data_IF_011827247760
#
_entry.id   IF_011827247760
#
_cell.length_a   1.000
_cell.length_b   1.000
_cell.length_c   1.000
_cell.angle_alpha   90.00
_cell.angle_beta   90.00
_cell.angle_gamma   90.00
#
_symmetry.space_group_name_H-M   'P 1'
#
loop_
_entity.id
_entity.type
_entity.pdbx_description
1 polymer ?
#
# COMPACT_ATOMS: atom_id res chain seq x y z
N UNK A 1 -43.82 1.45 -43.91
CA UNK A 1 -43.67 2.32 -45.34
C UNK A 1 -41.99 3.09 -44.81
N UNK A 2 -41.45 3.43 -45.72
CA UNK A 2 -39.61 3.88 -45.57
C UNK A 2 -39.62 4.65 -46.25
N UNK A 3 -39.40 5.80 -45.76
CA UNK A 3 -38.52 6.72 -46.96
C UNK A 3 -38.24 7.84 -46.50
N UNK A 4 -37.26 8.41 -46.68
CA UNK A 4 -35.68 8.75 -46.13
C UNK A 4 -35.18 10.44 -45.89
N UNK A 5 -34.71 10.76 -45.10
CA UNK A 5 -34.66 12.54 -44.66
C UNK A 5 -33.06 12.45 -45.14
N UNK A 6 -32.82 13.35 -46.32
CA UNK A 6 -31.22 13.44 -47.23
C UNK A 6 -30.39 13.87 -47.01
N UNK A 7 -29.32 13.37 -47.44
CA UNK A 7 -27.86 14.10 -47.47
C UNK A 7 -27.45 15.54 -47.01
N UNK A 8 -26.89 16.14 -46.52
CA UNK A 8 -26.47 17.32 -47.01
C UNK A 8 -24.54 16.91 -46.89
N UNK A 9 -24.04 17.11 -47.83
CA UNK A 9 -22.60 16.77 -48.57
C UNK A 9 -21.97 18.34 -48.45
N UNK A 10 -20.48 18.46 -48.06
CA UNK A 10 -19.82 19.84 -48.02
C UNK A 10 -19.48 20.21 -46.36
N UNK A 11 -17.99 20.71 -46.66
CA UNK A 11 -16.77 20.77 -47.04
C UNK A 11 -16.18 21.82 -46.68
N UNK A 12 -15.28 21.27 -45.48
CA UNK A 12 -14.58 22.43 -45.07
C UNK A 12 -13.89 21.49 -44.05
N UNK A 13 -12.80 21.52 -43.86
CA UNK A 13 -11.61 22.01 -43.85
C UNK A 13 -11.00 22.65 -42.52
N UNK A 14 -10.58 21.82 -41.83
CA UNK A 14 -9.79 21.63 -40.77
C UNK A 14 -8.45 21.97 -40.60
N UNK A 15 -7.42 23.18 -40.74
CA UNK A 15 -5.98 23.08 -41.31
C UNK A 15 -4.99 22.54 -39.71
N UNK A 16 -3.93 22.05 -39.88
CA UNK A 16 -3.18 21.32 -39.05
C UNK A 16 -2.85 20.27 -38.16
N UNK A 17 -3.18 19.30 -39.14
CA UNK A 17 -3.13 17.86 -38.49
C UNK A 17 -1.31 17.61 -39.27
N UNK A 18 -0.01 17.35 -37.81
CA UNK A 18 1.03 16.96 -38.76
C UNK A 18 1.04 15.75 -39.54
N UNK A 19 2.03 16.56 -40.45
CA UNK A 19 2.17 16.26 -41.48
C UNK A 19 2.37 14.51 -41.86
N UNK A 20 1.99 13.30 -42.51
CA UNK A 20 1.70 12.15 -42.83
C UNK A 20 3.13 11.49 -42.52
N UNK A 21 3.55 10.59 -41.82
CA UNK A 21 4.81 9.39 -41.77
C UNK A 21 4.04 8.60 -43.09
N UNK A 22 4.80 8.62 -43.97
CA UNK A 22 4.91 7.81 -45.09
C UNK A 22 5.58 6.65 -44.16
N UNK A 23 5.21 5.03 -44.32
CA UNK A 23 6.06 3.99 -44.37
C UNK A 23 7.17 3.98 -44.75
N UNK A 24 8.55 4.59 -45.35
CA UNK A 24 9.67 4.86 -45.93
C UNK A 24 10.35 5.35 -45.48
N UNK A 25 10.17 6.88 -44.63
CA UNK A 25 10.98 7.67 -44.49
C UNK A 25 11.53 7.11 -43.06
N UNK A 26 11.62 6.46 -42.24
CA UNK A 26 12.31 5.70 -41.05
C UNK A 26 14.12 5.03 -41.49
N UNK A 27 14.27 6.07 -42.50
CA UNK A 27 15.88 5.85 -42.07
C UNK A 27 16.91 7.23 -42.15
N UNK A 28 17.64 6.96 -41.14
CA UNK A 28 18.47 7.90 -40.81
C UNK A 28 18.12 8.69 -39.53
N UNK A 29 18.42 8.52 -38.29
CA UNK A 29 18.52 8.93 -37.55
C UNK A 29 18.56 8.17 -35.80
N UNK A 30 19.42 7.42 -35.80
CA UNK A 30 19.80 6.36 -34.69
C UNK A 30 20.90 7.12 -34.44
N UNK A 31 21.09 7.73 -32.97
CA UNK A 31 22.35 8.08 -32.62
C UNK A 31 22.86 6.83 -32.13
N UNK A 32 24.26 6.22 -33.42
CA UNK A 32 24.73 5.07 -32.68
C UNK A 32 25.69 5.40 -31.50
N UNK A 33 24.99 4.72 -30.00
CA UNK A 33 25.94 4.17 -29.16
C UNK A 33 26.75 3.70 -29.39
N UNK A 34 28.16 4.20 -29.90
CA UNK A 34 29.16 3.45 -30.45
C UNK A 34 29.89 2.95 -29.48
N UNK A 35 29.12 1.50 -29.53
CA UNK A 35 30.35 -0.05 -28.99
C UNK A 35 30.73 -0.73 -29.98
N UNK A 36 31.49 0.36 -31.28
CA UNK A 36 32.02 -0.67 -32.24
C UNK A 36 32.79 -1.83 -31.83
N UNK A 37 32.67 -2.99 -31.48
CA UNK A 37 33.45 -4.02 -32.08
C UNK A 37 33.47 -4.04 -33.06
N UNK A 38 35.04 -3.74 -33.62
CA UNK A 38 35.56 -3.63 -34.62
C UNK A 38 35.35 -5.16 -35.82
N UNK A 39 34.28 -4.86 -36.57
CA UNK A 39 34.00 -6.27 -37.68
C UNK A 39 35.59 -6.32 -38.45
N UNK A 40 35.93 -7.68 -38.30
CA UNK A 40 37.23 -8.26 -39.21
C UNK A 40 36.22 -8.32 -40.75
N UNK A 41 37.04 -8.37 -41.36
CA UNK A 41 36.31 -8.95 -43.21
C UNK A 41 36.12 -10.23 -43.47
N UNK A 42 36.31 -10.79 -41.76
CA UNK A 42 35.82 -12.62 -42.34
C UNK A 42 34.50 -12.81 -41.55
N UNK A 43 33.58 -11.79 -41.20
CA UNK A 43 32.07 -12.05 -40.95
C UNK A 43 32.35 -12.66 -39.55
N UNK A 44 32.84 -13.17 -38.83
CA UNK A 44 33.68 -13.74 -37.82
C UNK A 44 33.65 -12.55 -36.38
N UNK A 45 32.71 -12.23 -35.44
CA UNK A 45 32.44 -11.55 -34.22
C UNK A 45 34.32 -11.49 -33.56
N UNK A 46 34.77 -10.55 -33.43
CA UNK A 46 35.88 -10.40 -33.25
C UNK A 46 36.19 -11.01 -31.55
N UNK A 47 36.10 -11.68 -31.01
CA UNK A 47 35.72 -12.16 -29.24
C UNK A 47 37.51 -12.50 -28.71
N UNK A 48 38.56 -11.99 -29.41
CA UNK A 48 39.67 -12.14 -28.78
C UNK A 48 40.01 -10.90 -28.14
N UNK A 49 38.75 -10.22 -27.94
CA UNK A 49 39.15 -8.48 -27.16
C UNK A 49 38.74 -8.76 -25.78
N UNK A 50 37.37 -9.51 -25.35
CA UNK A 50 36.03 -9.77 -24.89
C UNK A 50 36.84 -10.26 -23.49
N UNK A 51 37.39 -8.99 -22.24
CA UNK A 51 38.07 -10.24 -20.84
C UNK A 51 37.31 -10.75 -20.15
N UNK A 52 37.63 -11.85 -19.96
CA UNK A 52 36.20 -12.36 -18.81
C UNK A 52 36.01 -11.77 -17.42
N UNK A 53 37.17 -10.35 -17.26
CA UNK A 53 36.51 -9.40 -16.03
C UNK A 53 35.32 -8.30 -16.79
N UNK A 54 35.10 -8.39 -18.08
CA UNK A 54 34.42 -7.29 -18.93
C UNK A 54 33.11 -8.30 -18.74
N UNK A 55 32.54 -9.48 -18.85
CA UNK A 55 31.54 -10.19 -18.65
C UNK A 55 31.19 -10.54 -17.46
N UNK A 56 32.09 -10.83 -16.38
CA UNK A 56 31.53 -10.64 -14.72
C UNK A 56 30.91 -9.01 -14.55
N UNK A 57 31.67 -8.25 -15.45
CA UNK A 57 30.90 -6.83 -14.44
C UNK A 57 29.67 -6.57 -15.22
N UNK A 58 29.56 -7.29 -16.27
CA UNK A 58 28.50 -7.10 -17.24
C UNK A 58 26.95 -7.65 -16.36
N UNK A 59 27.42 -9.06 -15.60
CA UNK A 59 26.77 -9.79 -15.05
C UNK A 59 26.34 -9.40 -13.59
N UNK A 60 27.04 -8.64 -13.15
CA UNK A 60 27.39 -7.65 -11.65
C UNK A 60 26.30 -7.02 -12.09
N UNK A 61 26.03 -6.10 -13.18
CA UNK A 61 25.81 -4.97 -13.13
C UNK A 61 24.16 -5.11 -13.41
N UNK A 62 24.08 -6.35 -14.21
CA UNK A 62 22.49 -6.94 -14.67
C UNK A 62 21.99 -7.37 -13.58
N UNK A 63 22.54 -8.28 -12.25
CA UNK A 63 22.31 -8.60 -10.86
C UNK A 63 21.71 -7.54 -9.95
N UNK A 64 22.82 -6.48 -9.99
CA UNK A 64 22.34 -5.36 -9.15
C UNK A 64 21.47 -4.52 -9.86
N UNK A 65 21.04 -4.13 -11.23
CA UNK A 65 19.80 -3.98 -11.59
C UNK A 65 18.41 -4.90 -11.17
N UNK A 66 18.48 -5.60 -11.54
CA UNK A 66 17.29 -6.61 -10.98
C UNK A 66 17.14 -6.37 -9.62
N UNK A 67 18.08 -6.45 -8.38
CA UNK A 67 18.06 -6.86 -7.06
C UNK A 67 17.51 -5.00 -6.90
N UNK A 68 17.61 -3.77 -7.78
CA UNK A 68 16.92 -3.11 -7.23
C UNK A 68 15.87 -2.52 -7.98
N UNK A 69 15.39 -3.44 -8.96
CA UNK A 69 13.62 -3.54 -9.33
C UNK A 69 13.29 -4.07 -8.85
N UNK A 70 13.27 -5.48 -7.73
CA UNK A 70 12.47 -6.08 -7.05
C UNK A 70 12.56 -5.23 -6.00
N UNK A 71 13.40 -4.44 -5.21
CA UNK A 71 13.29 -3.25 -4.05
C UNK A 71 12.12 -2.05 -4.46
N UNK A 72 12.30 -1.49 -5.90
CA UNK A 72 11.54 -0.73 -6.04
C UNK A 72 9.76 -1.30 -6.42
N UNK A 73 9.76 -2.51 -6.60
CA UNK A 73 8.62 -3.02 -6.85
C UNK A 73 7.82 -3.47 -5.12
N UNK A 74 8.90 -4.18 -4.62
CA UNK A 74 8.24 -4.34 -3.16
C UNK A 74 7.84 -3.22 -2.67
N UNK A 75 9.13 -2.19 -2.32
CA UNK A 75 8.57 -1.03 -2.33
C UNK A 75 7.34 -0.42 -2.76
N UNK A 76 6.98 0.00 -3.77
CA UNK A 76 5.69 0.50 -4.65
C UNK A 76 4.61 -0.54 -4.03
N UNK A 77 4.84 -2.15 -3.78
CA UNK A 77 3.62 -2.63 -3.02
C UNK A 77 3.36 -2.22 -1.78
N UNK A 78 4.17 -2.26 -0.94
CA UNK A 78 4.12 -2.12 0.90
C UNK A 78 3.72 -0.54 0.57
N UNK A 79 4.04 0.38 -0.30
CA UNK A 79 3.44 2.09 -0.31
C UNK A 79 1.53 1.80 -0.59
N UNK A 80 1.39 0.88 -1.28
CA UNK A 80 -0.05 1.04 -1.57
C UNK A 80 -1.04 0.16 -0.79
N UNK A 81 -0.26 -1.06 -0.28
CA UNK A 81 -0.26 -1.74 1.26
C UNK A 81 -0.71 -0.91 2.13
N UNK A 82 0.83 -0.14 2.97
CA UNK A 82 0.17 0.47 4.17
C UNK A 82 -1.00 1.98 3.76
N UNK A 83 -1.30 2.63 2.46
CA UNK A 83 -1.74 3.87 2.16
C UNK A 83 -3.33 2.83 2.53
N UNK A 84 -3.38 1.66 1.96
CA UNK A 84 -4.85 1.08 2.02
C UNK A 84 -4.81 0.98 3.81
N UNK A 85 -4.15 0.22 4.31
CA UNK A 85 -3.85 0.15 6.24
C UNK A 85 -4.17 0.96 6.22
N UNK A 86 -3.33 2.34 6.27
CA UNK A 86 -3.83 3.67 6.75
C UNK A 86 -5.11 3.87 6.20
N UNK A 87 -5.67 4.41 5.62
CA UNK A 87 -7.14 4.98 4.77
C UNK A 87 -8.26 3.96 5.95
N UNK A 88 -7.58 2.78 5.90
CA UNK A 88 -8.58 1.77 7.38
C UNK A 88 -8.32 2.29 8.47
N UNK A 89 -7.69 2.39 9.02
CA UNK A 89 -6.75 2.76 10.29
C UNK A 89 -7.45 4.02 10.44
N UNK A 90 -7.41 5.01 9.73
CA UNK A 90 -8.36 6.52 9.45
C UNK A 90 -9.27 6.32 9.38
N UNK A 91 -10.32 6.04 9.15
CA UNK A 91 -11.45 4.92 9.36
C UNK A 91 -12.20 4.60 10.53
N UNK A 92 -11.50 3.84 10.87
CA UNK A 92 -11.84 2.82 12.43
C UNK A 92 -11.79 4.00 13.29
N UNK A 93 -10.57 4.96 13.39
CA UNK A 93 -10.25 6.10 14.46
C UNK A 93 -11.18 6.91 13.73
N UNK A 94 -11.74 7.53 12.78
CA UNK A 94 -12.27 8.52 12.67
C UNK A 94 -14.05 8.12 13.58
N UNK A 95 -14.75 6.94 13.16
CA UNK A 95 -15.60 6.02 13.22
C UNK A 95 -15.82 6.14 14.84
N UNK A 96 -14.55 5.47 15.53
CA UNK A 96 -14.29 5.35 17.05
C UNK A 96 -14.91 6.98 17.55
N UNK A 97 -13.92 7.79 17.09
CA UNK A 97 -14.03 9.55 17.84
C UNK A 97 -15.57 9.50 17.38
N UNK A 98 -16.22 9.55 16.28
CA UNK A 98 -17.77 9.88 15.78
C UNK A 98 -18.86 9.03 17.02
N UNK A 99 -18.33 7.71 16.84
CA UNK A 99 -19.26 7.07 18.30
C UNK A 99 -18.91 7.75 19.76
N UNK A 100 -18.18 7.87 19.71
CA UNK A 100 -18.18 8.41 21.47
C UNK A 100 -18.46 9.83 21.30
N UNK A 101 -18.28 10.62 20.78
CA UNK A 101 -19.33 11.60 20.29
C UNK A 101 -20.90 11.92 20.10
N UNK A 102 -21.16 10.65 19.32
CA UNK A 102 -22.80 10.33 19.52
C UNK A 102 -23.21 10.13 20.63
N UNK A 103 -22.44 8.90 21.64
CA UNK A 103 -22.82 8.44 22.87
C UNK A 103 -22.98 9.82 24.13
N UNK A 104 -21.62 11.12 23.99
CA UNK A 104 -22.01 12.06 24.64
C UNK A 104 -23.28 12.74 24.62
N UNK A 105 -23.53 12.90 23.06
CA UNK A 105 -24.66 13.69 22.70
C UNK A 105 -26.03 13.12 23.33
N UNK A 106 -25.99 12.06 23.18
CA UNK A 106 -26.66 11.19 23.64
C UNK A 106 -27.39 10.94 25.25
N UNK A 107 -26.00 11.30 26.06
CA UNK A 107 -26.04 11.12 27.21
C UNK A 107 -26.50 12.60 27.78
N UNK A 108 -26.53 13.88 27.12
CA UNK A 108 -26.86 15.10 26.92
C UNK A 108 -28.66 15.29 27.02
N UNK A 109 -28.42 14.49 25.55
CA UNK A 109 -30.21 14.67 25.25
C UNK A 109 -31.05 13.60 26.37
N UNK A 110 -30.30 12.53 26.98
CA UNK A 110 -31.14 11.76 27.58
C UNK A 110 -31.04 12.17 28.98
N UNK A 111 -30.22 13.20 29.47
CA UNK A 111 -30.71 14.13 30.75
C UNK A 111 -31.36 15.18 30.56
N UNK A 112 -31.35 16.05 29.33
CA UNK A 112 -32.40 17.01 29.06
C UNK A 112 -33.69 16.71 29.35
N UNK A 113 -34.08 15.37 28.55
CA UNK A 113 -34.80 14.51 27.94
C UNK A 113 -35.89 13.99 29.73
N UNK A 114 -34.97 13.72 30.21
CA UNK A 114 -35.65 13.48 32.16
C UNK A 114 -35.65 14.37 32.82
N UNK A 115 -34.63 15.64 32.61
CA UNK A 115 -34.85 17.10 33.21
C UNK A 115 -36.29 17.88 33.17
N UNK A 116 -36.93 17.62 32.28
CA UNK A 116 -37.94 18.04 31.46
C UNK A 116 -39.12 18.14 32.41
N UNK A 117 -38.92 16.27 32.73
CA UNK A 117 -39.60 15.37 33.61
C UNK A 117 -39.92 15.55 35.13
N UNK A 118 -38.48 15.79 35.76
CA UNK A 118 -38.06 15.56 37.25
C UNK A 118 -37.31 16.88 37.58
N UNK A 119 -36.88 17.08 38.62
CA UNK A 119 -35.15 18.38 38.47
C UNK A 119 -34.39 17.32 38.32
N UNK A 120 -33.42 18.20 37.60
CA UNK A 120 -32.59 17.78 36.94
C UNK A 120 -31.11 17.62 37.77
N UNK A 121 -30.97 17.45 39.06
CA UNK A 121 -30.35 16.63 39.96
C UNK A 121 -30.40 14.87 39.72
N UNK A 122 -31.88 14.69 39.82
CA UNK A 122 -32.05 13.23 39.87
C UNK A 122 -32.02 12.23 38.69
N UNK A 123 -32.04 13.26 37.22
CA UNK A 123 -32.31 13.09 36.09
C UNK A 123 -30.26 12.74 36.23
N UNK A 124 -29.85 13.76 36.47
CA UNK A 124 -28.01 13.02 36.03
C UNK A 124 -27.75 12.20 37.07
N UNK A 125 -28.75 11.74 38.14
CA UNK A 125 -28.58 10.85 39.10
C UNK A 125 -28.45 9.40 38.50
N UNK A 126 -29.65 9.67 37.31
CA UNK A 126 -30.32 8.45 36.42
C UNK A 126 -29.19 8.28 35.23
N UNK A 127 -28.77 9.17 34.74
CA UNK A 127 -28.00 9.47 33.84
C UNK A 127 -26.24 8.40 34.02
N UNK A 128 -26.37 8.94 35.30
CA UNK A 128 -24.71 8.47 36.01
C UNK A 128 -25.11 6.96 36.13
N UNK A 129 -26.18 6.51 36.51
CA UNK A 129 -26.45 5.35 37.10
C UNK A 129 -26.38 4.55 36.12
N UNK A 130 -26.70 4.84 34.95
CA UNK A 130 -26.51 4.19 33.73
C UNK A 130 -25.03 4.30 32.87
N UNK A 131 -24.37 4.82 33.24
CA UNK A 131 -22.96 4.92 32.78
C UNK A 131 -22.21 3.95 33.60
N UNK A 132 -22.67 4.18 35.13
CA UNK A 132 -21.58 3.03 35.85
C UNK A 132 -22.15 1.49 35.59
N UNK A 133 -23.31 1.08 35.00
CA UNK A 133 -23.86 -0.37 34.54
C UNK A 133 -22.78 -0.44 33.70
N UNK A 134 -22.57 0.24 32.54
CA UNK A 134 -22.10 0.17 31.38
C UNK A 134 -20.54 0.16 31.46
N UNK A 135 -19.94 0.53 32.33
CA UNK A 135 -18.40 0.51 32.93
C UNK A 135 -18.40 -0.55 33.68
N UNK A 136 -19.40 -0.75 34.48
CA UNK A 136 -19.09 -2.11 35.55
C UNK A 136 -19.28 -3.55 34.21
N UNK A 137 -19.65 -3.60 33.07
CA UNK A 137 -19.98 -4.15 32.09
C UNK A 137 -18.93 -4.18 31.56
N UNK A 138 -18.06 -3.25 30.83
CA UNK A 138 -17.44 -2.93 29.98
C UNK A 138 -15.95 -3.42 30.71
N UNK A 139 -15.57 -3.40 31.86
CA UNK A 139 -14.45 -3.50 32.94
C UNK A 139 -14.48 -5.63 33.35
N UNK A 140 -16.17 -5.69 33.29
CA UNK A 140 -16.06 -7.53 33.46
C UNK A 140 -15.44 -8.19 31.84
N UNK A 141 -15.92 -7.59 31.40
CA UNK A 141 -15.86 -8.13 29.77
C UNK A 141 -14.26 -8.02 29.31
N UNK A 142 -13.57 -7.01 29.49
CA UNK A 142 -12.51 -6.29 29.14
C UNK A 142 -11.54 -7.21 30.40
N UNK A 143 -11.55 -6.92 31.58
CA UNK A 143 -10.63 -8.59 32.69
C UNK A 143 -10.70 -9.59 31.93
N UNK A 144 -12.03 -10.50 31.67
CA UNK A 144 -12.09 -11.27 30.87
C UNK A 144 -11.16 -11.46 29.86
N UNK A 145 -11.33 -10.60 28.54
CA UNK A 145 -10.37 -10.66 27.63
C UNK A 145 -9.38 -10.42 27.97
N UNK A 146 -8.70 -9.88 29.10
CA UNK A 146 -7.16 -9.45 29.23
C UNK A 146 -6.70 -10.42 29.41
N UNK A 147 -7.30 -11.39 30.57
CA UNK A 147 -6.58 -13.02 31.36
C UNK A 147 -6.59 -13.81 30.17
N UNK A 148 -7.62 -14.15 29.29
CA UNK A 148 -7.02 -15.16 28.38
C UNK A 148 -5.83 -14.84 27.22
N UNK A 149 -5.42 -13.61 26.97
CA UNK A 149 -4.25 -12.86 26.11
C UNK A 149 -3.38 -13.96 27.04
N UNK A 150 -1.87 -14.84 27.07
CA UNK A 150 -0.99 -15.38 27.10
C UNK A 150 0.44 -14.76 26.53
N UNK A 151 0.83 -13.62 26.92
CA UNK A 151 2.21 -12.74 26.89
C UNK A 151 3.27 -13.57 26.72
N UNK A 152 3.51 -15.10 27.08
CA UNK A 152 4.65 -16.11 26.68
C UNK A 152 4.18 -16.72 25.46
N UNK A 153 5.11 -15.87 24.18
CA UNK A 153 4.97 -17.21 23.52
C UNK A 153 5.54 -18.55 23.66
N UNK A 154 4.67 -19.73 24.05
CA UNK A 154 5.41 -21.04 24.78
C UNK A 154 6.46 -21.61 23.46
N UNK A 155 6.28 -21.02 22.13
CA UNK A 155 6.71 -22.16 21.18
C UNK A 155 8.44 -21.74 21.14
N UNK A 156 8.49 -20.18 21.23
CA UNK A 156 9.46 -19.55 21.08
C UNK A 156 10.40 -19.49 22.60
N UNK A 157 10.11 -19.39 23.54
CA UNK A 157 10.74 -20.00 24.74
C UNK A 157 11.46 -21.04 24.57
N UNK A 158 10.75 -22.05 24.47
CA UNK A 158 11.04 -23.84 24.41
C UNK A 158 12.37 -23.60 23.22
N UNK A 159 12.29 -22.70 22.18
CA UNK A 159 13.74 -22.93 21.21
C UNK A 159 14.68 -22.73 21.51
N UNK A 160 14.53 -21.20 22.28
CA UNK A 160 15.92 -20.76 23.35
C UNK A 160 16.31 -21.36 23.92
N UNK A 161 15.33 -21.92 24.70
CA UNK A 161 16.26 -23.01 26.41
C UNK A 161 17.12 -24.04 25.47
N UNK A 162 16.61 -24.75 24.25
CA UNK A 162 17.65 -25.11 23.43
C UNK A 162 18.60 -25.17 23.34
N UNK A 163 19.43 -23.73 22.64
CA UNK A 163 20.30 -23.26 22.22
C UNK A 163 21.39 -23.11 23.19
N UNK A 164 21.80 -23.41 24.83
CA UNK A 164 23.07 -22.81 25.63
C UNK A 164 23.89 -23.68 24.91
N UNK A 165 24.09 -25.01 24.85
CA UNK A 165 24.88 -25.85 24.57
C UNK A 165 26.11 -25.72 23.53
N UNK A 166 25.51 -25.20 22.43
CA UNK A 166 26.18 -25.01 20.93
C UNK A 166 26.99 -23.66 20.96
N UNK A 167 27.20 -22.79 22.44
CA UNK A 167 28.21 -21.54 21.93
C UNK A 167 28.69 -21.80 23.65
N UNK A 168 29.74 -22.82 24.03
CA UNK A 168 30.92 -22.76 24.71
C UNK A 168 32.07 -23.33 23.70
N UNK A 169 32.62 -22.21 23.28
CA UNK A 169 34.22 -22.86 22.67
C UNK A 169 34.78 -23.20 23.90
N UNK A 170 35.16 -25.05 24.55
CA UNK A 170 35.91 -24.98 25.46
C UNK A 170 37.31 -24.53 25.08
N UNK A 171 38.21 -24.17 25.74
CA UNK A 171 39.69 -23.82 25.93
C UNK A 171 40.56 -24.77 26.52
#
# INVERSE_FOLDING_TARGET
>A
MSTPYPGGAHGGGVPGGPPGVSPTDVSAAAAPHAGMGRQTEDGHPDVEGVSVGELIGEVSRDLSTLMRQELALAKAELTVEAKKAGAGAGMLGGAGYAGHLTVLFLSLALWAGLASAMPAGWAALIVAAVWAVVAAVLFVVGRGRLKSVNPKPERTVETLQRVPDAVTPRS
#
